data_IF_699084905508
#
_entry.id   IF_699084905508
#
_cell.length_a   1.000
_cell.length_b   1.000
_cell.length_c   1.000
_cell.angle_alpha   90.00
_cell.angle_beta   90.00
_cell.angle_gamma   90.00
#
_symmetry.space_group_name_H-M   'P 1'
#
loop_
_entity.id
_entity.type
_entity.pdbx_description
1 polymer ?
#
# COMPACT_ATOMS: atom_id res chain seq x y z
N UNK A 1 -1.56 -2.97 60.53
CA UNK A 1 -2.62 -3.27 59.46
C UNK A 1 -2.34 -2.89 58.50
N UNK A 2 -1.43 -3.36 57.82
CA UNK A 2 -0.74 -3.03 56.44
C UNK A 2 -0.06 -4.06 55.60
N UNK A 3 -0.40 -5.39 56.13
CA UNK A 3 0.67 -6.80 55.07
C UNK A 3 -1.08 -6.93 54.61
N UNK A 4 -2.00 -6.82 54.33
CA UNK A 4 -3.19 -7.32 54.01
C UNK A 4 -3.40 -6.74 52.74
N UNK A 5 -3.11 -5.62 52.96
CA UNK A 5 -3.87 -4.43 51.77
C UNK A 5 -2.32 -4.20 51.17
N UNK A 6 -1.30 -4.70 51.28
CA UNK A 6 -0.35 -4.98 50.23
C UNK A 6 -0.16 -5.80 49.38
N UNK A 7 -0.84 -7.36 50.22
CA UNK A 7 -1.33 -8.68 49.55
C UNK A 7 -1.94 -8.37 48.57
N UNK A 8 -3.22 -8.06 48.94
CA UNK A 8 -4.58 -7.75 48.10
C UNK A 8 -3.96 -7.15 46.77
N UNK A 9 -3.45 -5.58 46.82
CA UNK A 9 -2.85 -4.71 45.73
C UNK A 9 -1.84 -5.78 44.84
N UNK A 10 -0.97 -6.24 45.18
CA UNK A 10 -0.37 -7.19 44.45
C UNK A 10 -0.95 -8.11 43.35
N UNK A 11 -1.90 -9.02 44.17
CA UNK A 11 -2.78 -10.04 43.29
C UNK A 11 -3.62 -9.30 42.26
N UNK A 12 -4.09 -7.73 42.67
CA UNK A 12 -5.13 -6.92 41.49
C UNK A 12 -3.90 -6.62 40.18
N UNK A 13 -3.11 -6.29 40.86
CA UNK A 13 -1.87 -5.70 39.34
C UNK A 13 -1.34 -6.64 38.63
N UNK A 14 -1.12 -8.23 39.12
CA UNK A 14 -1.06 -8.57 38.10
C UNK A 14 -2.10 -9.52 37.13
N UNK A 15 -3.30 -9.22 37.66
CA UNK A 15 -4.24 -9.14 36.66
C UNK A 15 -5.05 -7.89 35.68
N UNK A 16 -4.26 -6.89 36.20
CA UNK A 16 -4.49 -5.47 35.64
C UNK A 16 -3.06 -6.44 34.34
N UNK A 17 -2.14 -5.78 34.98
CA UNK A 17 -0.85 -6.36 34.01
C UNK A 17 -1.41 -7.69 32.18
N UNK A 18 -2.33 -8.92 33.06
CA UNK A 18 -2.62 -9.77 32.08
C UNK A 18 -3.62 -8.82 31.20
N UNK A 19 -4.51 -8.12 31.64
CA UNK A 19 -5.48 -7.41 31.04
C UNK A 19 -4.97 -6.43 29.47
N UNK A 20 -3.58 -5.48 30.13
CA UNK A 20 -2.90 -4.45 29.43
C UNK A 20 -1.82 -5.20 28.38
N UNK A 21 -1.52 -6.77 28.82
CA UNK A 21 -0.96 -7.19 27.72
C UNK A 21 -1.74 -7.63 26.46
N UNK A 22 -3.09 -8.46 26.89
CA UNK A 22 -4.03 -8.47 26.08
C UNK A 22 -4.49 -7.40 25.31
N UNK A 23 -4.86 -6.36 25.62
CA UNK A 23 -5.22 -5.20 25.09
C UNK A 23 -3.88 -4.65 24.43
N UNK A 24 -2.73 -4.90 24.30
CA UNK A 24 -1.35 -4.62 23.88
C UNK A 24 -1.22 -5.29 22.65
N UNK A 25 -1.45 -6.81 22.71
CA UNK A 25 -1.39 -7.37 21.12
C UNK A 25 -2.60 -7.32 20.48
N UNK A 26 -3.71 -6.40 20.57
CA UNK A 26 -4.81 -6.68 20.02
C UNK A 26 -4.66 -5.45 19.34
N UNK A 27 -4.21 -4.61 19.89
CA UNK A 27 -3.29 -2.92 19.46
C UNK A 27 -2.47 -3.76 18.34
N UNK A 28 -1.78 -4.57 18.65
CA UNK A 28 -0.13 -5.16 17.33
C UNK A 28 -1.06 -5.62 16.28
N UNK A 29 -2.11 -6.35 16.20
CA UNK A 29 -2.98 -7.09 15.03
C UNK A 29 -3.39 -5.90 14.04
N UNK A 30 -3.88 -4.53 14.61
CA UNK A 30 -4.74 -3.31 14.05
C UNK A 30 -3.51 -2.56 13.34
N UNK A 31 -3.85 -3.20 11.28
CA UNK A 31 -2.94 -2.38 10.90
C UNK A 31 -2.82 -0.92 10.85
N UNK A 32 -2.03 -0.02 10.86
CA UNK A 32 -1.51 1.56 11.12
C UNK A 32 -2.61 2.00 9.95
N UNK A 33 -3.35 2.93 10.37
CA UNK A 33 -4.17 4.00 9.72
C UNK A 33 -3.32 4.72 8.50
N UNK A 34 -3.83 4.46 7.15
CA UNK A 34 -2.58 5.43 6.01
C UNK A 34 -3.28 6.07 4.88
N UNK A 35 -2.67 7.10 4.84
CA UNK A 35 -3.05 7.55 3.36
C UNK A 35 -2.23 7.53 2.46
N UNK A 36 -2.71 7.09 0.70
CA UNK A 36 -1.49 7.24 -0.42
C UNK A 36 -2.08 8.51 -1.21
N UNK A 37 -0.97 9.51 -1.34
CA UNK A 37 -1.04 10.46 -1.78
C UNK A 37 -0.34 10.46 -3.44
N UNK A 38 -0.49 10.86 -4.36
CA UNK A 38 0.07 11.07 -5.27
C UNK A 38 0.15 12.57 -6.17
N UNK A 39 1.61 12.24 -6.78
CA UNK A 39 2.23 13.90 -7.51
C UNK A 39 2.54 13.49 -8.42
N UNK A 40 3.03 14.17 -9.54
CA UNK A 40 3.09 14.03 -10.96
C UNK A 40 4.59 13.01 -11.12
N UNK A 41 5.89 12.95 -9.73
CA UNK A 41 6.78 12.28 -9.89
C UNK A 41 6.93 11.31 -9.05
N UNK A 42 6.13 10.75 -8.28
CA UNK A 42 6.16 9.82 -6.96
C UNK A 42 4.31 9.87 -6.12
N UNK A 43 4.59 8.50 -5.94
CA UNK A 43 3.95 8.29 -4.40
C UNK A 43 4.17 8.80 -3.01
N UNK A 44 2.95 8.81 -2.43
CA UNK A 44 3.22 9.41 -1.17
C UNK A 44 2.20 8.93 -0.31
N UNK A 45 2.82 7.64 0.90
CA UNK A 45 2.07 6.96 1.95
C UNK A 45 2.49 7.47 3.17
N UNK A 46 1.79 7.93 3.77
CA UNK A 46 1.24 8.55 5.06
C UNK A 46 1.00 7.72 6.15
N UNK A 47 1.50 6.84 6.85
CA UNK A 47 1.20 6.37 8.31
C UNK A 47 1.13 6.92 9.51
N UNK A 48 0.24 6.77 10.35
CA UNK A 48 -0.45 6.99 11.63
C UNK A 48 1.12 6.40 12.33
N UNK A 49 2.00 6.76 12.66
CA UNK A 49 2.85 5.69 13.36
C UNK A 49 3.40 6.67 14.83
N UNK A 50 2.81 6.57 15.78
CA UNK A 50 2.55 7.18 16.96
C UNK A 50 4.04 6.48 17.55
N UNK A 51 5.26 7.19 17.95
CA UNK A 51 5.95 6.48 18.56
C UNK A 51 7.18 6.26 17.70
N UNK A 52 7.40 6.32 16.76
CA UNK A 52 8.25 5.84 15.36
C UNK A 52 9.63 6.44 16.26
N UNK A 53 10.81 5.68 15.69
CA UNK A 53 11.79 5.90 15.51
C UNK A 53 12.75 5.97 14.51
N UNK A 54 13.21 6.39 13.67
CA UNK A 54 13.70 6.12 12.56
C UNK A 54 14.41 4.61 12.64
N UNK A 55 15.31 4.46 13.50
CA UNK A 55 15.95 3.06 13.74
C UNK A 55 15.26 1.88 13.95
N UNK A 56 14.16 2.41 14.54
CA UNK A 56 13.39 0.64 14.88
C UNK A 56 12.03 0.91 13.79
N UNK A 57 12.44 1.20 12.81
CA UNK A 57 11.50 1.30 11.38
C UNK A 57 11.96 0.14 10.10
N UNK A 58 11.03 -0.58 9.49
CA UNK A 58 11.59 -1.70 8.79
C UNK A 58 10.46 -1.58 7.37
N UNK A 59 10.78 -1.34 6.25
CA UNK A 59 10.05 -0.65 5.33
C UNK A 59 10.41 -2.07 4.42
N UNK A 60 9.61 -2.23 3.83
CA UNK A 60 9.66 -3.74 2.89
C UNK A 60 8.48 -3.34 1.69
N UNK A 61 9.49 -3.35 0.76
CA UNK A 61 8.13 -3.58 -1.05
C UNK A 61 7.86 -5.38 -0.82
N UNK A 62 6.63 -5.63 -1.25
CA UNK A 62 6.56 -7.23 -1.47
C UNK A 62 5.24 -6.94 -2.60
N UNK A 63 4.89 -7.45 -3.30
CA UNK A 63 3.76 -8.27 -4.35
C UNK A 63 2.91 -6.64 -4.79
N UNK A 64 3.53 -5.55 -4.45
CA UNK A 64 2.55 -4.19 -5.10
C UNK A 64 2.23 -3.64 -3.85
N UNK A 65 3.31 -4.01 -2.94
CA UNK A 65 2.66 -3.14 -1.46
C UNK A 65 3.81 -2.84 -0.30
N UNK A 66 3.92 -1.30 0.15
CA UNK A 66 4.41 -1.20 1.17
C UNK A 66 4.61 -1.52 2.71
N UNK A 67 4.83 -2.73 3.13
CA UNK A 67 4.51 -3.13 4.26
C UNK A 67 5.86 -2.41 5.14
N UNK A 68 4.90 -2.03 6.39
CA UNK A 68 6.26 -1.28 7.42
C UNK A 68 5.57 -2.06 8.81
N UNK A 69 6.74 -2.23 9.72
CA UNK A 69 7.14 -2.90 11.14
C UNK A 69 7.68 -1.49 11.75
N UNK A 70 7.34 -1.28 12.85
CA UNK A 70 7.75 -0.17 13.98
C UNK A 70 8.22 -1.23 15.10
N UNK A 71 9.14 -1.22 15.69
CA UNK A 71 9.40 -1.62 17.12
C UNK A 71 9.36 -0.66 18.35
N UNK A 72 8.76 -0.61 19.04
CA UNK A 72 8.77 0.75 19.86
C UNK A 72 8.77 -0.30 21.50
N UNK A 73 9.78 1.22 21.70
CA UNK A 73 10.46 0.58 23.50
C UNK A 73 9.44 1.15 24.45
N UNK A 74 9.62 0.93 25.89
CA UNK A 74 8.66 1.86 26.90
C UNK A 74 10.07 2.83 27.58
N UNK A 75 10.11 3.82 27.32
CA UNK A 75 10.67 4.46 28.17
C UNK A 75 10.75 4.91 29.60
N UNK A 76 11.92 5.00 30.60
CA UNK A 76 11.86 4.42 31.64
C UNK A 76 11.59 6.14 32.14
N UNK A 77 10.56 6.08 33.26
CA UNK A 77 9.95 7.01 34.19
C UNK A 77 9.92 6.93 35.41
N UNK A 78 11.26 7.80 35.59
CA UNK A 78 11.87 7.75 37.27
C UNK A 78 11.00 8.38 38.54
N UNK A 79 10.60 7.24 39.29
CA UNK A 79 9.42 7.52 40.53
C UNK A 79 8.28 6.65 39.66
N UNK A 80 8.48 6.23 38.44
CA UNK A 80 6.63 5.50 38.25
C UNK A 80 7.20 4.33 38.01
N UNK A 81 5.88 3.58 38.51
CA UNK A 81 5.69 1.95 38.51
C UNK A 81 4.29 2.21 37.40
N UNK A 82 4.85 0.78 36.20
CA UNK A 82 3.65 0.21 35.56
C UNK A 82 2.50 -0.08 36.19
N UNK A 83 1.71 0.09 36.16
CA UNK A 83 0.17 -0.12 36.37
C UNK A 83 -0.17 -1.12 35.20
N UNK A 84 -0.57 -0.42 33.98
CA UNK A 84 -1.34 -0.82 33.00
C UNK A 84 -0.54 -1.32 31.93
N UNK A 85 -0.08 -1.88 31.50
CA UNK A 85 0.68 -2.31 30.15
C UNK A 85 0.05 -1.76 28.75
N UNK A 86 -1.17 -1.26 28.63
CA UNK A 86 -1.73 -1.45 27.46
C UNK A 86 -1.10 -0.50 26.41
N UNK A 87 -0.18 -0.24 25.84
CA UNK A 87 0.15 -0.02 24.58
C UNK A 87 1.35 -1.28 23.67
N UNK A 88 0.65 -1.53 22.76
CA UNK A 88 1.78 -2.30 21.82
C UNK A 88 2.91 -1.99 21.56
N UNK A 89 4.00 -3.30 21.64
CA UNK A 89 5.00 -2.46 21.35
C UNK A 89 5.43 -3.26 19.56
N UNK A 90 4.64 -3.74 18.97
CA UNK A 90 4.73 -3.97 17.44
C UNK A 90 4.16 -2.86 17.01
N UNK A 91 4.28 -1.97 16.09
CA UNK A 91 2.67 -1.54 15.19
C UNK A 91 3.07 -2.23 13.88
N UNK A 92 2.13 -2.63 13.01
CA UNK A 92 2.95 -2.89 11.35
C UNK A 92 1.04 -2.56 10.65
N UNK A 93 1.68 -1.90 9.73
CA UNK A 93 0.67 -1.26 8.09
C UNK A 93 0.83 -1.50 7.15
N UNK A 94 0.34 -1.88 6.23
CA UNK A 94 0.34 -2.40 4.87
C UNK A 94 -0.23 -0.87 3.99
N UNK A 95 0.18 -1.00 2.92
CA UNK A 95 -0.80 0.20 1.49
C UNK A 95 -0.17 -0.42 0.49
N UNK A 96 -1.35 -1.14 -0.33
CA UNK A 96 -1.54 -1.06 -1.78
C UNK A 96 -0.93 -0.07 -2.61
N UNK A 97 0.05 0.02 -3.68
CA UNK A 97 0.68 0.92 -4.58
C UNK A 97 0.21 0.65 -6.29
N UNK A 98 -0.50 1.64 -6.48
CA UNK A 98 -0.55 1.67 -8.12
C UNK A 98 0.63 1.00 -9.01
N UNK A 99 0.65 0.16 -9.91
CA UNK A 99 1.77 -0.71 -10.60
C UNK A 99 2.35 0.18 -11.54
N UNK A 100 2.14 1.70 -11.64
CA UNK A 100 3.44 2.07 -11.79
C UNK A 100 4.17 3.07 -11.23
N UNK A 101 4.06 2.91 -9.83
CA UNK A 101 5.45 2.96 -9.07
C UNK A 101 5.99 2.06 -9.14
N UNK A 102 7.64 3.29 -9.05
CA UNK A 102 8.57 2.18 -9.27
C UNK A 102 8.96 0.87 -7.92
N UNK A 103 9.22 0.03 -8.47
CA UNK A 103 9.14 -1.20 -7.47
C UNK A 103 10.84 -1.35 -7.24
N UNK A 104 11.56 -0.73 -7.34
CA UNK A 104 13.03 -0.70 -6.69
C UNK A 104 12.73 -0.19 -5.66
N UNK A 105 13.24 -1.44 -4.76
CA UNK A 105 12.99 -0.66 -3.28
C UNK A 105 14.20 0.58 -3.00
N UNK A 106 15.49 0.23 -3.94
CA UNK A 106 15.92 0.93 -3.24
C UNK A 106 16.17 3.02 -3.93
N UNK A 107 14.94 3.30 -4.51
CA UNK A 107 14.50 4.40 -4.86
C UNK A 107 13.43 5.57 -4.08
N UNK A 108 13.02 4.25 -3.00
CA UNK A 108 12.08 4.62 -2.32
C UNK A 108 12.98 5.46 -1.08
N UNK A 109 11.93 6.37 -0.63
CA UNK A 109 12.42 7.69 1.02
C UNK A 109 11.62 6.85 1.97
N UNK A 110 12.09 6.76 3.49
CA UNK A 110 11.52 6.99 4.41
C UNK A 110 11.53 7.65 5.32
N UNK A 111 10.91 8.64 5.83
CA UNK A 111 10.74 9.81 6.62
C UNK A 111 10.04 9.62 7.91
N UNK A 112 10.30 9.66 8.92
CA UNK A 112 10.01 9.96 10.46
C UNK A 112 9.30 11.48 10.62
N UNK A 113 8.21 11.89 10.25
CA UNK A 113 7.79 12.95 10.56
C UNK A 113 7.92 13.50 12.20
N UNK A 114 7.26 14.80 12.12
CA UNK A 114 6.30 15.58 13.37
C UNK A 114 4.87 14.66 13.78
N UNK A 115 4.93 14.80 14.88
CA UNK A 115 3.60 14.56 15.60
C UNK A 115 3.84 12.68 15.42
N UNK A 116 4.76 12.08 14.94
CA UNK A 116 4.12 10.61 14.94
C UNK A 116 3.70 10.21 13.65
N UNK A 117 3.98 10.47 12.73
CA UNK A 117 3.88 9.97 11.12
C UNK A 117 4.72 9.47 10.58
N UNK A 118 4.51 8.38 9.70
CA UNK A 118 5.61 7.97 9.16
C UNK A 118 5.33 8.04 7.47
N UNK A 119 6.16 8.66 6.80
CA UNK A 119 6.60 8.90 5.21
C UNK A 119 7.10 8.55 4.38
N UNK A 120 6.53 7.73 3.65
CA UNK A 120 7.27 6.65 2.37
C UNK A 120 6.91 7.13 0.99
N UNK A 121 7.93 7.86 0.67
CA UNK A 121 8.09 8.71 -1.11
C UNK A 121 8.60 7.56 -1.79
N UNK A 122 7.82 7.39 -2.82
CA UNK A 122 7.74 6.06 -4.12
C UNK A 122 7.95 6.60 -5.50
N UNK A 123 9.03 6.94 -5.83
CA UNK A 123 8.79 7.67 -7.16
C UNK A 123 8.22 6.60 -7.90
N UNK A 124 7.70 7.33 -9.40
CA UNK A 124 7.23 6.69 -10.32
C UNK A 124 7.68 6.22 -11.48
N UNK A 125 7.98 5.04 -12.13
CA UNK A 125 8.85 4.49 -13.09
C UNK A 125 8.86 5.92 -14.15
N UNK A 126 10.14 6.36 -14.66
CA UNK A 126 9.96 7.27 -15.17
C UNK A 126 9.35 6.63 -16.94
N UNK A 127 9.33 5.19 -17.12
CA UNK A 127 8.83 4.61 -17.96
C UNK A 127 7.29 4.40 -18.55
N UNK A 128 6.32 4.85 -17.37
CA UNK A 128 5.13 4.29 -17.05
C UNK A 128 4.30 6.05 -17.85
N UNK A 129 5.06 5.99 -19.25
CA UNK A 129 4.12 7.10 -19.96
C UNK A 129 2.68 6.67 -20.41
N UNK A 130 2.17 7.48 -20.57
CA UNK A 130 0.27 7.73 -20.72
C UNK A 130 0.28 6.45 -21.91
N UNK A 131 -1.05 5.61 -21.59
CA UNK A 131 -1.01 4.79 -22.69
C UNK A 131 -2.44 5.81 -23.34
N UNK A 132 -2.15 6.05 -24.70
CA UNK A 132 -3.38 7.01 -25.39
C UNK A 132 -4.25 5.83 -26.17
N UNK A 133 -5.59 6.29 -25.37
CA UNK A 133 -6.59 5.66 -25.74
C UNK A 133 -7.24 6.10 -27.42
N UNK A 134 -6.85 5.59 -28.34
CA UNK A 134 -7.48 6.04 -29.31
C UNK A 134 -9.03 5.64 -29.43
N UNK A 135 -10.10 5.97 -29.85
CA UNK A 135 -11.38 5.90 -30.57
C UNK A 135 -10.99 4.87 -31.86
N UNK A 136 -11.85 3.56 -31.93
CA UNK A 136 -11.85 3.26 -33.37
C UNK A 136 -12.68 4.13 -34.20
N UNK A 137 -12.54 4.55 -35.34
CA UNK A 137 -13.38 5.53 -36.23
C UNK A 137 -14.85 3.96 -36.57
N UNK A 138 -15.52 4.42 -36.30
CA UNK A 138 -16.83 3.81 -36.78
C UNK A 138 -16.40 4.18 -38.24
N UNK A 139 -16.68 2.62 -38.81
CA UNK A 139 -16.86 3.28 -40.72
C UNK A 139 -18.35 3.62 -41.18
N UNK A 140 -18.14 4.88 -41.33
CA UNK A 140 -19.27 5.16 -41.91
C UNK A 140 -20.04 5.10 -43.28
N UNK A 141 -20.71 4.33 -43.40
CA UNK A 141 -21.83 3.77 -44.55
C UNK A 141 -20.96 4.54 -45.62
N UNK A 142 -20.28 3.72 -46.65
CA UNK A 142 -20.53 3.69 -47.90
C UNK A 142 -21.58 2.60 -48.71
N UNK A 143 -22.83 4.10 -48.77
CA UNK A 143 -23.75 3.71 -49.99
C UNK A 143 -23.40 3.78 -51.49
N UNK A 144 -23.30 2.77 -51.90
CA UNK A 144 -23.03 2.46 -53.16
C UNK A 144 -24.14 1.74 -54.14
N UNK A 145 -25.14 2.34 -54.74
CA UNK A 145 -25.87 1.80 -55.54
C UNK A 145 -25.56 0.96 -56.86
N UNK A 146 -25.14 0.39 -57.06
CA UNK A 146 -25.26 -0.46 -58.36
C UNK A 146 -26.13 -1.39 -58.26
N UNK A 147 -27.25 -0.98 -58.82
CA UNK A 147 -28.17 -2.61 -60.28
C UNK A 147 -27.09 -3.04 -61.15
N UNK A 148 -26.66 -4.03 -61.69
CA UNK A 148 -26.99 -5.01 -62.89
C UNK A 148 -27.12 -6.40 -63.24
N UNK A 149 -27.59 -6.96 -63.30
CA UNK A 149 -27.85 -8.53 -63.93
C UNK A 149 -26.87 -8.41 -64.98
N UNK A 150 -26.09 -9.59 -65.00
CA UNK A 150 -26.39 -10.35 -66.13
C UNK A 150 -24.59 -11.07 -66.30
N UNK A 151 -25.11 -12.50 -65.78
CA UNK A 151 -25.00 -13.86 -66.97
C UNK A 151 -23.00 -14.44 -67.49
N UNK A 152 -22.91 -15.40 -66.98
CA UNK A 152 -21.54 -16.06 -67.99
C UNK A 152 -21.68 -16.40 -69.15
N UNK A 153 -20.47 -16.20 -69.56
CA UNK A 153 -20.34 -16.90 -70.84
C UNK A 153 -18.89 -17.08 -70.94
N UNK A 154 -18.12 -18.72 -70.93
CA UNK A 154 -17.29 -18.94 -71.20
C UNK A 154 -16.51 -19.40 -72.61
N UNK A 155 -15.84 -18.49 -73.17
CA UNK A 155 -15.27 -19.01 -75.02
C UNK A 155 -13.77 -19.06 -74.24
N UNK A 156 -13.35 -19.96 -75.14
CA UNK A 156 -12.39 -20.66 -75.30
C UNK A 156 -11.78 -20.71 -76.37
N UNK A 157 -10.52 -20.58 -77.04
CA UNK A 157 -9.48 -21.28 -78.07
C UNK A 157 -8.67 -20.06 -78.30
N UNK A 158 -7.41 -20.14 -78.86
CA UNK A 158 -6.66 -20.54 -79.94
C UNK A 158 -5.68 -18.98 -79.87
N UNK A 159 -4.46 -18.95 -79.68
CA UNK A 159 -3.66 -19.05 -81.07
C UNK A 159 -3.10 -17.73 -81.45
N UNK A 160 -1.44 -18.08 -81.37
CA UNK A 160 -0.94 -17.54 -83.03
C UNK A 160 0.25 -16.42 -82.21
N UNK A 161 1.51 -16.33 -82.33
CA UNK A 161 2.92 -15.66 -82.50
C UNK A 161 2.79 -14.38 -82.98
N UNK A 162 3.90 -14.02 -82.22
CA UNK A 162 5.47 -13.46 -82.61
C UNK A 162 6.39 -12.92 -82.11
#
# INVERSE_FOLDING_TARGET
>A
MSDLRKYGESAANAVLERVGRGVSQMQERKPLAHDLLESEDAYLVVFDAPGARAEDVQVRFLDGEVEIRIDRFRDFHEGYEMRFPGRGLTLSGTATIPSDASVEAAEGTATVGKHGTLQIRIPKDERASDIAVTEEEDEADGEADTESDDEVDFGDVDDQDA
#
